data_IF_380032625220
#
_entry.id   IF_380032625220
#
_cell.length_a   1.000
_cell.length_b   1.000
_cell.length_c   1.000
_cell.angle_alpha   90.00
_cell.angle_beta   90.00
_cell.angle_gamma   90.00
#
_symmetry.space_group_name_H-M   'P 1'
#
loop_
_entity.id
_entity.type
_entity.pdbx_description
1 polymer ?
#
# COMPACT_ATOMS: atom_id res chain seq x y z
N UNK A 1 -8.12 -10.82 -20.67
CA UNK A 1 -8.58 -10.45 -19.14
C UNK A 1 -9.45 -11.14 -18.95
N UNK A 2 -9.68 -11.13 -17.89
CA UNK A 2 -11.01 -12.43 -17.15
C UNK A 2 -12.27 -11.59 -17.18
N UNK A 3 -13.05 -12.61 -17.41
CA UNK A 3 -14.92 -11.75 -17.98
C UNK A 3 -15.26 -11.27 -16.55
N UNK A 4 -15.77 -10.57 -16.81
CA UNK A 4 -16.44 -9.41 -15.70
C UNK A 4 -17.54 -9.99 -15.00
N UNK A 5 -18.22 -11.52 -15.47
CA UNK A 5 -18.92 -12.51 -14.13
C UNK A 5 -17.98 -13.22 -13.77
N UNK A 6 -16.75 -13.34 -13.62
CA UNK A 6 -15.94 -14.03 -13.20
C UNK A 6 -15.46 -12.98 -11.87
N UNK A 7 -14.95 -11.63 -12.39
CA UNK A 7 -14.34 -10.66 -11.59
C UNK A 7 -15.32 -10.08 -10.44
N UNK A 8 -16.44 -10.12 -11.01
CA UNK A 8 -17.23 -9.33 -10.24
C UNK A 8 -18.14 -10.33 -9.06
N UNK A 9 -17.63 -11.40 -9.12
CA UNK A 9 -17.63 -12.73 -7.78
C UNK A 9 -16.76 -12.10 -6.79
N UNK A 10 -17.12 -12.63 -5.38
CA UNK A 10 -16.77 -11.78 -4.22
C UNK A 10 -16.00 -13.25 -3.89
N UNK A 11 -15.20 -12.67 -2.77
CA UNK A 11 -14.89 -13.35 -1.68
C UNK A 11 -14.70 -12.64 -0.60
N UNK A 12 -14.62 -13.56 0.18
CA UNK A 12 -14.08 -13.29 2.25
C UNK A 12 -12.90 -13.32 2.19
N UNK A 13 -12.67 -12.58 2.94
CA UNK A 13 -11.08 -12.42 2.95
C UNK A 13 -10.86 -11.77 5.03
N UNK A 14 -10.47 -12.53 5.94
CA UNK A 14 -10.59 -12.16 7.12
C UNK A 14 -12.49 -11.56 7.38
N UNK A 15 -12.45 -10.09 7.67
CA UNK A 15 -13.47 -9.37 8.03
C UNK A 15 -14.27 -8.64 6.79
N UNK A 16 -13.16 -8.45 5.51
CA UNK A 16 -13.91 -7.77 4.28
C UNK A 16 -14.24 -8.67 3.00
N UNK A 17 -14.90 -8.35 2.35
CA UNK A 17 -15.85 -8.56 1.12
C UNK A 17 -14.73 -8.16 -0.03
N UNK A 18 -14.30 -9.07 -1.07
CA UNK A 18 -13.26 -8.56 -2.24
C UNK A 18 -14.00 -8.73 -3.64
N UNK A 19 -13.71 -7.92 -4.40
CA UNK A 19 -14.31 -8.40 -5.68
C UNK A 19 -13.08 -9.27 -6.40
N UNK A 20 -12.98 -10.68 -7.01
CA UNK A 20 -12.07 -11.15 -7.55
C UNK A 20 -11.18 -10.47 -8.61
N UNK A 21 -11.86 -9.31 -8.93
CA UNK A 21 -11.39 -8.05 -9.66
C UNK A 21 -10.26 -7.36 -9.11
N UNK A 22 -11.00 -6.92 -7.99
CA UNK A 22 -10.11 -5.82 -7.00
C UNK A 22 -8.54 -6.77 -6.55
N UNK A 23 -8.75 -8.40 -6.19
CA UNK A 23 -7.93 -9.51 -6.06
C UNK A 23 -6.92 -9.73 -6.85
N UNK A 24 -7.45 -9.86 -8.35
CA UNK A 24 -6.29 -10.05 -9.15
C UNK A 24 -5.18 -8.67 -9.86
N UNK A 25 -5.94 -7.67 -9.99
CA UNK A 25 -5.93 -6.56 -10.51
C UNK A 25 -5.34 -5.54 -9.39
N UNK A 26 -5.37 -5.54 -8.16
CA UNK A 26 -4.69 -4.88 -7.04
C UNK A 26 -3.93 -5.72 -6.22
N UNK A 27 -4.68 -6.49 -5.19
CA UNK A 27 -3.59 -7.12 -4.29
C UNK A 27 -2.84 -8.14 -4.69
N UNK A 28 -3.02 -8.95 -6.16
CA UNK A 28 -1.92 -9.83 -6.77
C UNK A 28 -0.38 -8.89 -7.43
N UNK A 29 -0.78 -7.39 -7.38
CA UNK A 29 0.23 -6.94 -7.78
C UNK A 29 1.26 -5.92 -6.92
N UNK A 30 0.50 -5.81 -5.67
CA UNK A 30 1.12 -5.43 -4.44
C UNK A 30 1.54 -6.51 -3.77
N UNK A 31 0.87 -7.60 -3.70
CA UNK A 31 1.54 -8.41 -3.17
C UNK A 31 3.29 -9.30 -3.32
N UNK A 32 3.25 -9.12 -4.64
CA UNK A 32 4.70 -9.68 -4.80
C UNK A 32 5.93 -8.89 -4.81
N UNK A 33 5.51 -7.12 -4.70
CA UNK A 33 6.28 -6.18 -4.81
C UNK A 33 6.32 -6.17 -2.73
N UNK A 34 5.15 -6.21 -1.80
CA UNK A 34 5.81 -6.52 -0.53
C UNK A 34 6.54 -7.70 0.05
N UNK A 35 6.69 -8.89 -0.82
CA UNK A 35 7.61 -10.03 -0.26
C UNK A 35 8.94 -9.44 -1.19
N UNK A 36 9.07 -8.39 -1.79
CA UNK A 36 10.09 -8.16 -2.44
C UNK A 36 10.78 -7.72 -1.44
N UNK A 37 10.58 -6.63 -0.50
CA UNK A 37 10.76 -5.69 0.78
C UNK A 37 11.06 -6.45 1.54
N UNK A 38 10.22 -7.39 1.82
CA UNK A 38 10.50 -8.41 2.98
C UNK A 38 11.68 -9.24 3.02
N UNK A 39 11.84 -9.98 1.64
CA UNK A 39 13.10 -11.08 1.28
C UNK A 39 14.39 -9.69 1.56
N UNK A 40 14.00 -8.38 0.68
CA UNK A 40 15.50 -7.43 0.75
C UNK A 40 16.44 -6.91 2.13
N UNK A 41 14.87 -6.71 2.96
CA UNK A 41 15.51 -6.46 4.51
C UNK A 41 16.04 -7.85 5.25
N UNK A 42 15.43 -9.01 4.50
CA UNK A 42 15.48 -10.71 5.35
C UNK A 42 17.13 -10.74 5.33
N UNK A 43 17.55 -10.33 4.00
CA UNK A 43 18.74 -10.48 3.52
C UNK A 43 19.91 -9.27 3.55
N UNK A 44 19.48 -8.23 3.76
CA UNK A 44 20.35 -7.26 3.43
C UNK A 44 20.39 -6.81 2.47
N UNK A 45 19.78 -7.39 1.95
CA UNK A 45 20.50 -6.67 -0.04
C UNK A 45 19.24 -5.91 -0.71
N UNK A 46 19.72 -4.89 -0.54
CA UNK A 46 19.07 -3.36 -1.19
C UNK A 46 18.15 -3.40 -2.41
N UNK A 47 17.12 -3.46 -2.35
CA UNK A 47 15.42 -2.88 -3.13
C UNK A 47 16.11 -2.13 -4.34
N UNK A 48 16.65 -2.29 -5.54
CA UNK A 48 16.71 -1.44 -6.74
C UNK A 48 14.81 -0.75 -6.73
N UNK A 49 14.60 0.77 -6.44
CA UNK A 49 13.47 1.35 -6.34
C UNK A 49 13.36 2.27 -7.28
N UNK A 50 12.64 3.02 -7.89
CA UNK A 50 12.29 4.00 -8.88
C UNK A 50 11.03 4.45 -8.45
N UNK A 51 10.76 6.26 -8.72
CA UNK A 51 9.64 7.11 -8.84
C UNK A 51 8.83 6.30 -9.64
N UNK A 52 9.10 5.98 -11.00
CA UNK A 52 8.82 5.26 -12.06
C UNK A 52 7.86 3.99 -11.86
N UNK A 53 8.71 3.26 -11.22
CA UNK A 53 7.78 1.36 -10.94
C UNK A 53 7.09 1.20 -9.47
N UNK A 54 8.47 1.48 -8.76
CA UNK A 54 7.96 1.32 -7.40
C UNK A 54 6.49 2.27 -6.95
N UNK A 55 7.19 3.78 -7.25
CA UNK A 55 6.36 4.74 -6.96
C UNK A 55 5.34 4.95 -7.48
N UNK A 56 4.76 3.98 -8.34
CA UNK A 56 3.32 3.95 -9.07
C UNK A 56 2.54 3.02 -7.76
N UNK A 57 2.91 2.39 -7.89
CA UNK A 57 2.21 1.18 -6.68
C UNK A 57 2.37 1.79 -5.41
N UNK A 58 2.91 2.88 -4.74
CA UNK A 58 3.30 3.26 -3.49
C UNK A 58 1.93 4.59 -4.04
N UNK A 59 1.79 5.47 -5.01
CA UNK A 59 1.14 6.03 -4.99
C UNK A 59 -0.91 5.74 -4.86
N UNK A 60 -1.00 4.90 -5.53
CA UNK A 60 -2.18 3.69 -5.52
C UNK A 60 -2.51 2.90 -4.07
N UNK A 61 -1.33 2.42 -3.55
CA UNK A 61 -1.37 2.26 -1.88
C UNK A 61 -1.97 3.52 -1.39
N UNK A 62 -1.32 4.94 -1.42
CA UNK A 62 -1.46 5.90 -0.30
C UNK A 62 -3.09 6.40 -0.79
N UNK A 63 -3.58 6.29 -2.46
CA UNK A 63 -4.83 6.90 -2.31
C UNK A 63 -6.02 5.98 -1.38
N UNK A 64 -5.31 4.47 -2.04
CA UNK A 64 -6.55 3.65 -1.21
C UNK A 64 -6.24 3.73 0.19
N UNK A 65 -5.47 3.84 1.04
CA UNK A 65 -4.91 4.16 2.77
C UNK A 65 -5.55 5.33 3.14
N UNK A 66 -5.72 6.41 2.37
CA UNK A 66 -6.35 8.08 2.64
C UNK A 66 -8.09 7.95 2.25
N UNK A 67 -8.01 6.96 1.32
CA UNK A 67 -9.72 7.03 1.01
C UNK A 67 -10.40 6.14 2.35
N UNK A 68 -9.48 4.88 2.81
CA UNK A 68 -10.14 3.73 3.64
C UNK A 68 -10.30 4.72 4.92
N UNK A 69 -9.23 5.81 5.71
CA UNK A 69 -8.98 6.34 6.96
C UNK A 69 -10.15 7.49 6.60
N UNK A 70 -10.33 8.09 5.39
CA UNK A 70 -11.19 9.40 5.18
C UNK A 70 -11.03 10.83 6.22
N UNK A 71 -9.79 10.71 6.98
CA UNK A 71 -9.13 12.10 7.71
C UNK A 71 -8.21 12.97 7.10
N UNK A 72 -7.90 14.09 7.60
CA UNK A 72 -6.98 14.90 6.68
C UNK A 72 -5.88 14.40 7.04
N UNK A 73 -4.66 14.24 6.63
CA UNK A 73 -3.11 14.12 6.69
C UNK A 73 -2.18 15.01 5.56
N UNK A 74 -1.03 14.63 5.91
CA UNK A 74 -0.15 15.67 5.45
C UNK A 74 1.39 14.26 5.52
N UNK A 75 1.44 13.88 4.45
CA UNK A 75 2.03 12.72 4.24
C UNK A 75 3.42 12.98 3.45
N UNK A 76 4.69 12.57 3.94
CA UNK A 76 6.32 12.77 2.96
C UNK A 76 7.01 11.66 3.53
N UNK A 77 6.35 10.94 2.72
CA UNK A 77 7.65 9.47 1.55
C UNK A 77 8.60 10.20 1.50
N UNK A 78 10.21 9.77 2.04
CA UNK A 78 11.85 9.50 1.01
C UNK A 78 11.93 8.35 0.60
N UNK A 79 12.57 8.18 -0.14
CA UNK A 79 13.77 7.31 -0.62
C UNK A 79 12.69 7.43 -2.03
N UNK A 80 13.35 6.60 -3.46
CA UNK A 80 13.26 6.16 -4.39
C UNK A 80 12.27 6.29 -4.57
N UNK A 81 11.27 5.59 -4.12
CA UNK A 81 9.37 5.36 -4.60
C UNK A 81 8.64 6.43 -4.13
N UNK A 82 9.50 7.35 -3.20
CA UNK A 82 9.10 8.43 -2.29
C UNK A 82 8.03 9.55 -2.84
N UNK A 83 7.48 10.66 -2.17
CA UNK A 83 6.69 11.32 -3.20
C UNK A 83 5.84 12.33 -1.61
N UNK A 84 4.95 13.16 -2.00
CA UNK A 84 4.44 14.01 -1.29
C UNK A 84 2.84 13.61 -1.51
N UNK A 85 1.85 14.19 -0.50
CA UNK A 85 0.25 13.84 -0.81
C UNK A 85 -0.29 14.14 1.15
N UNK A 86 -1.46 14.83 0.56
CA UNK A 86 -1.79 15.48 1.38
C UNK A 86 -3.49 15.66 1.24
N UNK A 87 -4.08 16.00 2.13
CA UNK A 87 -5.54 15.92 1.91
C UNK A 87 -6.30 17.16 3.11
N UNK A 88 -6.68 18.17 3.43
CA UNK A 88 -7.05 19.05 4.51
C UNK A 88 -5.38 19.31 5.15
N UNK A 89 -6.12 19.86 6.14
CA UNK A 89 -4.69 19.94 7.17
C UNK A 89 -5.37 19.24 8.62
N UNK A 90 -4.22 18.12 8.58
CA UNK A 90 -4.20 17.17 9.71
C UNK A 90 -2.71 16.38 10.15
N UNK A 91 -2.40 15.11 10.48
CA UNK A 91 -1.13 14.57 10.98
C UNK A 91 0.14 14.65 9.82
N UNK A 92 0.98 15.10 10.30
CA UNK A 92 2.32 14.87 9.88
C UNK A 92 2.64 13.89 9.96
N UNK A 93 3.47 13.07 8.31
CA UNK A 93 3.68 11.56 8.41
C UNK A 93 5.00 11.35 7.65
N UNK A 94 6.33 11.71 8.33
CA UNK A 94 7.21 11.80 7.22
C UNK A 94 7.78 10.31 7.73
N UNK A 95 8.41 9.32 6.53
CA UNK A 95 9.18 8.18 6.46
C UNK A 95 9.42 7.65 5.33
N UNK A 96 9.95 6.77 5.45
CA UNK A 96 10.66 6.04 4.28
C UNK A 96 9.14 5.34 3.16
N UNK A 97 9.26 5.29 1.99
CA UNK A 97 8.00 4.73 1.16
C UNK A 97 8.07 3.08 1.26
N UNK A 98 9.09 2.30 1.87
CA UNK A 98 8.41 1.18 1.73
C UNK A 98 8.31 0.72 3.14
N UNK A 99 9.06 1.53 3.91
CA UNK A 99 8.75 1.63 5.39
C UNK A 99 6.69 1.87 5.74
N UNK A 100 6.51 2.66 5.45
CA UNK A 100 5.13 3.25 5.13
C UNK A 100 4.25 1.90 4.51
N UNK A 101 4.86 1.26 3.44
CA UNK A 101 4.04 0.15 2.47
C UNK A 101 4.06 -1.00 3.93
N UNK A 102 5.21 -1.44 4.40
CA UNK A 102 5.10 -2.27 5.60
C UNK A 102 3.89 -1.71 7.16
N UNK A 103 4.07 -0.76 7.25
CA UNK A 103 2.92 -0.54 8.43
C UNK A 103 2.13 -0.70 8.42
N UNK A 104 1.67 0.04 6.83
CA UNK A 104 -0.16 -0.40 6.87
C UNK A 104 -0.19 -1.59 6.14
N UNK A 105 0.85 -2.58 5.58
CA UNK A 105 0.14 -3.95 5.48
C UNK A 105 0.28 -4.81 6.74
N UNK A 106 0.62 -4.08 7.93
CA UNK A 106 0.88 -5.26 9.27
C UNK A 106 1.92 -5.87 9.51
N UNK A 107 2.54 -4.87 8.93
CA UNK A 107 4.04 -5.93 9.05
C UNK A 107 5.24 -5.16 9.86
N UNK A 108 4.78 -3.93 10.28
CA UNK A 108 5.77 -2.90 11.15
C UNK A 108 4.45 -2.24 12.13
N UNK A 109 4.63 -2.40 13.45
CA UNK A 109 3.67 -1.57 14.14
C UNK A 109 3.63 0.09 14.18
N UNK A 110 2.12 0.02 14.04
CA UNK A 110 1.43 1.52 13.85
C UNK A 110 0.39 2.02 14.35
N UNK A 111 0.62 3.43 14.50
CA UNK A 111 -0.32 4.11 15.10
C UNK A 111 -0.43 5.25 14.72
N UNK A 112 -2.11 5.81 15.05
CA UNK A 112 -2.51 6.89 14.49
C UNK A 112 -3.24 6.27 13.10
N UNK A 113 -2.94 7.55 11.96
CA UNK A 113 -3.59 6.64 10.86
C UNK A 113 -2.93 5.79 10.11
N UNK A 114 -1.80 5.14 10.49
CA UNK A 114 -1.06 4.35 9.94
C UNK A 114 -1.69 2.81 10.33
N UNK A 115 -2.64 2.95 11.32
CA UNK A 115 -2.84 2.09 11.91
C UNK A 115 -3.95 1.05 10.97
N UNK A 116 -5.03 2.35 10.08
CA UNK A 116 -5.25 1.91 8.86
C UNK A 116 -4.98 1.14 7.89
N UNK A 117 -4.94 -0.37 7.80
CA UNK A 117 -4.34 -1.54 6.80
C UNK A 117 -5.12 -1.46 5.12
N UNK A 118 -3.96 -1.52 4.51
CA UNK A 118 -4.26 -1.70 3.13
C UNK A 118 -4.09 -2.90 2.75
N UNK A 119 -4.69 -4.51 1.72
CA UNK A 119 -4.52 -5.26 1.40
C UNK A 119 -3.13 -5.02 0.41
N UNK A 120 -2.31 -6.16 0.60
CA UNK A 120 -1.19 -6.58 -0.43
C UNK A 120 -1.19 -7.57 -1.06
#
# INVERSE_FOLDING_TARGET
RTPSFIRNRTMRDQDEWWTFGYLMDVILTRDPFMHRIDIAQATGVSMLASSDHEGVIVDDVVREWAARHGQPYTLELTGPAGGRWSEGVGEEIPMDALDFCRAISGRAPATGLLATQVPF
#
